data_IF_741140347079
#
_entry.id   IF_741140347079
#
_cell.length_a   1.000
_cell.length_b   1.000
_cell.length_c   1.000
_cell.angle_alpha   90.00
_cell.angle_beta   90.00
_cell.angle_gamma   90.00
#
_symmetry.space_group_name_H-M   'P 1'
#
loop_
_entity.id
_entity.type
_entity.pdbx_description
1 polymer ?
#
# COMPACT_ATOMS: atom_id res chain seq x y z
N UNK A 1 -3.74 7.81 -3.14
CA UNK A 1 -2.03 8.50 -3.96
C UNK A 1 -1.56 7.60 -4.79
N UNK A 2 -0.87 7.74 -5.94
CA UNK A 2 0.33 6.98 -6.20
C UNK A 2 1.14 6.78 -5.70
N UNK A 3 2.38 5.54 -5.73
CA UNK A 3 2.99 5.72 -5.41
C UNK A 3 4.40 5.21 -6.77
N UNK A 4 5.83 5.37 -6.15
CA UNK A 4 6.99 4.98 -7.29
C UNK A 4 7.41 3.63 -7.04
N UNK A 5 6.79 2.73 -7.69
CA UNK A 5 6.64 0.99 -7.68
C UNK A 5 7.24 0.85 -9.10
N UNK A 6 8.31 -0.73 -8.39
CA UNK A 6 8.87 -0.83 -9.39
C UNK A 6 7.64 -2.29 -10.39
N UNK A 7 7.60 -2.16 -11.37
CA UNK A 7 7.10 -2.93 -12.12
C UNK A 7 7.30 -4.09 -12.45
N UNK A 8 6.71 -5.22 -12.17
CA UNK A 8 7.77 -6.49 -12.60
C UNK A 8 7.24 -6.99 -14.27
N UNK A 9 6.50 -6.70 -14.80
CA UNK A 9 5.84 -7.02 -15.85
C UNK A 9 7.17 -6.37 -17.02
N UNK A 10 7.28 -5.17 -16.70
CA UNK A 10 8.01 -4.06 -18.18
C UNK A 10 9.18 -3.89 -17.09
N UNK A 11 10.07 -4.03 -15.84
CA UNK A 11 10.91 -4.47 -15.39
C UNK A 11 11.21 -2.58 -15.68
N UNK A 12 10.42 -1.97 -15.17
CA UNK A 12 11.07 -0.34 -14.70
C UNK A 12 10.00 0.07 -13.60
N UNK A 13 10.18 1.42 -13.06
CA UNK A 13 9.51 1.87 -12.27
C UNK A 13 8.72 2.58 -12.65
N UNK A 14 7.29 2.74 -12.21
CA UNK A 14 6.18 3.43 -12.46
C UNK A 14 5.55 4.33 -11.55
N UNK A 15 4.47 5.30 -11.68
CA UNK A 15 3.29 5.36 -10.44
C UNK A 15 2.40 4.52 -10.58
N UNK A 16 2.36 3.58 -9.70
CA UNK A 16 1.08 2.97 -9.74
C UNK A 16 0.68 3.39 -8.76
N UNK A 17 -0.83 3.23 -8.23
CA UNK A 17 -1.76 3.34 -7.21
C UNK A 17 -2.07 1.95 -6.73
N UNK A 18 -3.00 2.05 -5.95
CA UNK A 18 -3.14 0.75 -4.68
C UNK A 18 -3.64 0.33 -4.85
N UNK A 19 -4.76 0.26 -5.82
CA UNK A 19 -5.01 -0.91 -6.73
C UNK A 19 -4.53 -1.31 -8.00
N UNK A 20 -3.34 -1.12 -8.91
CA UNK A 20 -2.55 -1.57 -9.06
C UNK A 20 -2.78 -0.90 -10.81
N UNK A 21 -3.28 0.46 -10.48
CA UNK A 21 -3.34 1.26 -11.45
C UNK A 21 -2.30 1.80 -11.96
N UNK A 22 -1.58 1.76 -12.99
CA UNK A 22 -0.38 2.45 -13.56
C UNK A 22 -1.04 4.00 -13.82
N UNK A 23 -0.50 5.24 -13.24
CA UNK A 23 -1.17 6.67 -13.92
C UNK A 23 -0.02 6.84 -15.07
N UNK A 24 1.03 6.30 -15.44
CA UNK A 24 2.04 6.91 -16.48
C UNK A 24 1.27 6.51 -17.70
N UNK A 25 0.86 5.15 -17.65
CA UNK A 25 0.17 4.29 -18.91
C UNK A 25 -0.47 4.11 -19.14
N UNK A 26 -1.79 4.43 -17.74
CA UNK A 26 -3.01 4.89 -17.67
C UNK A 26 -3.67 3.26 -18.17
N UNK A 27 -2.96 1.81 -17.51
CA UNK A 27 -3.58 0.98 -17.52
C UNK A 27 -3.44 -0.18 -16.58
N UNK A 28 -4.19 -0.98 -16.16
CA UNK A 28 -3.76 -2.10 -15.02
C UNK A 28 -2.29 -3.04 -15.24
N UNK A 29 -1.36 -2.68 -13.60
CA UNK A 29 -0.45 -3.40 -13.24
C UNK A 29 -0.67 -4.63 -12.87
N UNK A 30 -0.80 -5.68 -12.89
CA UNK A 30 -0.86 -7.17 -11.78
C UNK A 30 0.22 -7.71 -11.14
N UNK A 31 1.47 -7.62 -12.24
CA UNK A 31 2.25 -7.83 -11.24
C UNK A 31 3.58 -6.59 -10.98
N UNK A 32 3.77 -6.28 -9.66
CA UNK A 32 4.17 -4.84 -9.36
C UNK A 32 4.29 -5.09 -8.03
N UNK A 33 5.85 -4.28 -7.05
CA UNK A 33 5.96 -4.55 -6.29
C UNK A 33 5.07 -3.36 -4.97
N UNK A 34 4.18 -4.23 -4.69
CA UNK A 34 3.01 -3.35 -3.13
C UNK A 34 3.74 -3.31 -2.09
N UNK A 35 4.72 -3.83 -1.45
CA UNK A 35 5.27 -3.69 -0.03
C UNK A 35 5.03 -2.89 -0.08
N UNK A 36 5.31 -1.40 -0.07
CA UNK A 36 5.44 -0.18 0.86
C UNK A 36 3.86 -0.26 1.16
N UNK A 37 3.15 -0.39 -0.09
CA UNK A 37 1.33 -0.26 -0.01
C UNK A 37 0.80 -0.99 1.70
N UNK A 38 1.58 -2.66 1.78
CA UNK A 38 1.26 -3.28 2.12
C UNK A 38 1.60 -3.32 4.13
N UNK A 39 2.53 -2.19 3.61
CA UNK A 39 3.13 -1.79 5.54
C UNK A 39 2.89 -1.34 5.69
N UNK A 40 2.31 -0.14 5.03
CA UNK A 40 1.51 1.01 5.68
C UNK A 40 -0.15 0.45 5.70
N UNK A 41 -0.68 -0.19 5.27
CA UNK A 41 -1.74 -0.77 5.94
C UNK A 41 -1.50 -1.84 7.42
N UNK A 42 -0.63 -2.51 7.60
CA UNK A 42 -0.08 -3.03 8.39
C UNK A 42 0.13 -1.96 9.70
N UNK A 43 0.15 -1.00 9.72
CA UNK A 43 1.06 -0.10 10.13
C UNK A 43 -0.50 0.30 10.81
N UNK A 44 -1.38 1.18 9.96
CA UNK A 44 -2.47 0.82 10.10
C UNK A 44 -3.23 0.60 11.00
N UNK A 45 -3.76 -0.39 10.72
CA UNK A 45 -3.99 -1.32 11.61
C UNK A 45 -3.61 -1.59 13.05
N UNK A 46 -2.28 -1.87 12.93
CA UNK A 46 -1.20 -1.96 14.51
C UNK A 46 -1.28 -0.79 15.21
N UNK A 47 -1.65 0.29 14.75
CA UNK A 47 -2.27 1.69 15.39
C UNK A 47 -3.27 2.11 15.75
N UNK A 48 -3.96 0.81 14.71
CA UNK A 48 -5.98 0.94 15.17
C UNK A 48 -6.19 -0.07 16.71
N UNK A 49 -5.13 -0.98 16.34
CA UNK A 49 -5.43 -1.94 17.65
C UNK A 49 -5.17 -2.01 18.84
N UNK A 50 -3.73 -0.81 18.97
CA UNK A 50 -3.44 -0.10 19.48
C UNK A 50 -3.75 0.96 20.74
N UNK A 51 -5.07 1.60 19.64
CA UNK A 51 -6.10 2.67 20.11
C UNK A 51 -6.91 2.12 21.09
N UNK A 52 -7.36 0.79 20.09
CA UNK A 52 -8.56 -0.21 21.22
C UNK A 52 -8.34 -0.58 22.38
N UNK A 53 -7.00 -1.55 22.32
CA UNK A 53 -6.00 -1.90 23.52
C UNK A 53 -6.03 -0.35 24.86
N UNK A 54 -5.89 0.67 24.23
CA UNK A 54 -5.67 1.91 25.11
C UNK A 54 -7.19 2.38 25.60
N UNK A 55 -7.82 2.83 24.79
CA UNK A 55 -9.26 2.59 24.98
C UNK A 55 -10.11 1.57 26.02
N UNK A 56 -9.70 0.19 26.22
CA UNK A 56 -10.17 -0.49 26.61
C UNK A 56 -10.07 -0.91 28.13
N UNK A 57 -8.82 0.31 28.99
CA UNK A 57 -8.10 0.27 30.24
C UNK A 57 -9.36 0.72 30.92
N UNK A 58 -10.54 0.96 31.47
CA UNK A 58 -11.48 1.15 32.29
C UNK A 58 -11.39 -0.05 33.20
N UNK A 59 -10.78 -0.08 34.09
CA UNK A 59 -10.71 -1.37 35.06
C UNK A 59 -10.93 -0.04 36.60
#
# INVERSE_FOLDING_TARGET
MSKWCFDYETGEFANIERDGFNVDRGEYTYNWDDSEYRREEEEEIQEMFRMIDDEDIDW
#
